data_IF_976899463312
#
_entry.id   IF_976899463312
#
_cell.length_a   1.000
_cell.length_b   1.000
_cell.length_c   1.000
_cell.angle_alpha   90.00
_cell.angle_beta   90.00
_cell.angle_gamma   90.00
#
_symmetry.space_group_name_H-M   'P 1'
#
loop_
_entity.id
_entity.type
_entity.pdbx_description
1 polymer ?
#
# COMPACT_ATOMS: atom_id res chain seq x y z
N UNK A 1 -29.43 -40.51 0.66
CA UNK A 1 -29.40 -39.83 1.77
C UNK A 1 -28.60 -38.38 1.33
N UNK A 2 -27.42 -38.75 0.57
CA UNK A 2 -26.34 -37.74 0.72
C UNK A 2 -26.46 -36.72 -0.81
N UNK A 3 -27.59 -37.11 -1.83
CA UNK A 3 -27.69 -36.62 -2.81
C UNK A 3 -28.73 -35.17 -3.08
N UNK A 4 -29.64 -35.74 -1.32
CA UNK A 4 -30.11 -34.50 -0.98
C UNK A 4 -29.80 -33.21 -0.72
N UNK A 5 -28.86 -33.48 0.32
CA UNK A 5 -28.15 -32.37 0.95
C UNK A 5 -27.48 -31.14 -0.02
N UNK A 6 -26.77 -31.41 -1.25
CA UNK A 6 -26.07 -30.80 -2.20
C UNK A 6 -27.50 -29.70 -2.85
N UNK A 7 -28.13 -31.02 -3.11
CA UNK A 7 -29.76 -30.14 -4.07
C UNK A 7 -29.79 -29.39 -3.10
N UNK A 8 -30.43 -29.62 -1.76
CA UNK A 8 -30.95 -28.90 -1.08
C UNK A 8 -30.35 -27.59 -0.78
N UNK A 9 -29.07 -27.39 -0.84
CA UNK A 9 -28.51 -26.47 -0.24
C UNK A 9 -28.74 -25.17 -1.34
N UNK A 10 -28.07 -25.97 -2.53
CA UNK A 10 -28.58 -25.08 -3.83
C UNK A 10 -30.32 -24.60 -4.14
N UNK A 11 -30.78 -25.47 -3.46
CA UNK A 11 -32.51 -24.57 -3.96
C UNK A 11 -32.52 -23.64 -2.94
N UNK A 12 -32.21 -24.04 -1.25
CA UNK A 12 -32.01 -22.59 -0.54
C UNK A 12 -31.37 -21.58 -0.51
N UNK A 13 -30.26 -21.54 -1.53
CA UNK A 13 -29.33 -20.56 -2.39
C UNK A 13 -29.97 -19.81 -2.79
N UNK A 14 -30.68 -20.55 -3.79
CA UNK A 14 -31.33 -20.05 -4.97
C UNK A 14 -33.09 -19.23 -4.45
N UNK A 15 -33.27 -19.54 -3.18
CA UNK A 15 -34.94 -18.85 -2.57
C UNK A 15 -34.30 -17.88 -1.71
N UNK A 16 -32.79 -17.52 -1.69
CA UNK A 16 -32.40 -16.76 -0.29
C UNK A 16 -32.24 -17.34 0.85
N UNK A 17 -32.78 -18.54 1.56
CA UNK A 17 -32.61 -19.04 2.88
C UNK A 17 -31.27 -19.64 3.11
N UNK A 18 -30.37 -18.49 3.39
CA UNK A 18 -28.87 -18.24 3.24
C UNK A 18 -28.32 -19.51 4.55
N UNK A 19 -29.07 -19.66 5.77
CA UNK A 19 -28.77 -20.14 6.86
C UNK A 19 -28.88 -21.59 7.05
N UNK A 20 -30.18 -21.95 6.34
CA UNK A 20 -30.94 -23.60 5.42
C UNK A 20 -29.13 -23.93 4.46
N UNK A 21 -29.31 -22.95 3.67
CA UNK A 21 -28.00 -22.89 2.54
C UNK A 21 -26.66 -23.62 3.04
N UNK A 22 -26.29 -22.44 3.92
CA UNK A 22 -25.08 -22.80 5.02
C UNK A 22 -24.84 -24.29 6.43
N UNK A 23 -25.98 -24.53 6.45
CA UNK A 23 -26.42 -26.13 7.01
C UNK A 23 -26.00 -26.86 6.07
N UNK A 24 -26.82 -26.75 5.29
CA UNK A 24 -26.92 -27.94 4.45
C UNK A 24 -25.58 -28.82 3.44
N UNK A 25 -24.55 -27.26 3.19
CA UNK A 25 -23.65 -27.19 2.32
C UNK A 25 -22.33 -27.32 3.41
N UNK A 26 -22.07 -27.08 4.60
CA UNK A 26 -21.57 -27.66 5.75
C UNK A 26 -21.07 -28.94 5.89
N UNK A 27 -22.69 -29.63 6.29
CA UNK A 27 -22.67 -31.01 6.35
C UNK A 27 -22.51 -32.07 4.70
N UNK A 28 -22.65 -31.33 4.14
CA UNK A 28 -22.23 -32.35 2.38
C UNK A 28 -20.79 -32.24 2.72
N UNK A 29 -19.97 -31.32 2.96
CA UNK A 29 -18.58 -31.02 3.02
C UNK A 29 -17.49 -31.84 4.00
N UNK A 30 -18.60 -32.51 4.63
CA UNK A 30 -18.06 -32.84 6.25
C UNK A 30 -18.93 -34.99 5.48
N UNK A 31 -19.53 -35.15 4.56
CA UNK A 31 -19.88 -36.16 3.89
C UNK A 31 -18.77 -36.62 3.17
N UNK A 32 -18.83 -38.32 3.16
CA UNK A 32 -17.47 -38.84 2.70
C UNK A 32 -17.91 -38.97 1.05
N UNK A 33 -19.28 -39.13 0.73
CA UNK A 33 -20.00 -39.01 -0.45
C UNK A 33 -19.60 -37.56 -1.67
N UNK A 34 -19.41 -36.86 -0.84
CA UNK A 34 -19.25 -35.06 -1.73
C UNK A 34 -17.65 -34.63 -0.77
N UNK A 35 -16.91 -34.81 -0.06
CA UNK A 35 -15.63 -34.47 0.48
C UNK A 35 -14.25 -33.94 -0.62
N UNK A 36 -15.03 -35.17 -1.47
CA UNK A 36 -13.75 -35.05 -2.20
C UNK A 36 -14.49 -34.74 -3.78
N UNK A 37 -15.67 -33.70 -4.10
CA UNK A 37 -15.90 -33.33 -5.38
C UNK A 37 -15.61 -31.92 -5.20
N UNK A 38 -14.87 -31.06 -6.46
CA UNK A 38 -14.93 -29.76 -6.79
C UNK A 38 -16.68 -28.98 -6.35
N UNK A 39 -17.89 -29.66 -6.81
CA UNK A 39 -18.63 -28.96 -6.70
C UNK A 39 -19.20 -28.85 -5.60
N UNK A 40 -19.12 -29.51 -4.51
CA UNK A 40 -19.72 -29.43 -3.05
C UNK A 40 -18.46 -27.55 -2.59
N UNK A 41 -17.38 -27.81 -2.66
CA UNK A 41 -16.40 -26.45 -2.33
C UNK A 41 -16.92 -25.41 -3.40
N UNK A 42 -16.66 -25.59 -4.47
CA UNK A 42 -17.65 -24.01 -5.34
C UNK A 42 -19.37 -24.19 -4.88
N UNK A 43 -19.86 -24.71 -4.66
CA UNK A 43 -20.71 -24.23 -3.50
C UNK A 43 -20.86 -23.87 -2.55
N UNK A 44 -20.30 -24.65 -1.75
CA UNK A 44 -19.81 -24.17 -0.69
C UNK A 44 -19.29 -22.74 -0.87
N UNK A 45 -18.27 -22.60 -1.82
CA UNK A 45 -17.78 -20.96 -1.73
C UNK A 45 -18.43 -19.92 -2.28
N UNK A 46 -19.77 -20.11 -3.13
CA UNK A 46 -21.13 -19.18 -3.60
C UNK A 46 -21.87 -18.64 -2.23
N UNK A 47 -22.46 -20.30 -1.62
CA UNK A 47 -23.02 -19.42 -0.43
C UNK A 47 -22.76 -18.55 1.12
N UNK A 48 -21.16 -19.03 1.27
CA UNK A 48 -20.56 -18.10 1.95
C UNK A 48 -20.05 -16.74 1.46
N UNK A 49 -19.90 -16.52 -0.38
CA UNK A 49 -20.06 -15.31 -0.69
C UNK A 49 -21.03 -14.69 -0.32
N UNK A 50 -22.32 -15.10 -0.61
CA UNK A 50 -23.55 -14.50 -0.41
C UNK A 50 -23.83 -14.17 0.79
N UNK A 51 -23.51 -14.49 1.97
CA UNK A 51 -23.58 -14.33 3.28
C UNK A 51 -22.63 -13.14 3.87
N UNK A 52 -21.88 -13.17 3.23
CA UNK A 52 -20.47 -12.17 3.33
C UNK A 52 -20.84 -11.07 2.97
N UNK A 53 -21.33 -10.85 1.69
CA UNK A 53 -21.83 -9.81 0.83
C UNK A 53 -23.61 -9.41 1.72
N UNK A 54 -24.37 -10.28 2.46
CA UNK A 54 -25.49 -9.61 2.69
C UNK A 54 -25.47 -9.45 3.98
N UNK A 55 -24.29 -9.63 5.23
CA UNK A 55 -24.51 -9.59 6.63
C UNK A 55 -22.81 -9.38 7.05
N UNK A 56 -21.97 -8.98 6.02
CA UNK A 56 -20.72 -8.88 6.94
C UNK A 56 -20.12 -7.57 5.59
N UNK A 57 -20.59 -6.94 4.84
CA UNK A 57 -19.69 -6.66 3.58
C UNK A 57 -18.97 -5.52 4.26
N UNK A 58 -18.76 -5.03 4.81
CA UNK A 58 -18.03 -3.67 5.66
C UNK A 58 -17.21 -4.29 6.85
N UNK A 59 -16.84 -5.59 7.29
CA UNK A 59 -16.04 -6.44 8.00
C UNK A 59 -14.68 -6.14 7.28
N UNK A 60 -13.56 -6.05 7.89
CA UNK A 60 -12.34 -6.23 7.43
C UNK A 60 -11.73 -7.08 6.93
N UNK A 61 -12.16 -8.52 8.12
CA UNK A 61 -11.98 -9.10 8.35
C UNK A 61 -12.90 -10.57 8.28
N UNK A 62 -14.09 -10.61 7.67
CA UNK A 62 -15.03 -11.37 7.71
C UNK A 62 -14.59 -12.93 7.66
N UNK A 63 -15.22 -13.82 8.92
CA UNK A 63 -15.05 -15.25 8.26
C UNK A 63 -16.03 -15.72 7.20
N UNK A 64 -16.78 -15.21 6.71
CA UNK A 64 -17.57 -15.57 5.79
C UNK A 64 -16.77 -15.64 4.37
N UNK A 65 -15.91 -14.10 4.52
CA UNK A 65 -15.57 -14.35 3.07
C UNK A 65 -14.43 -15.24 3.09
N UNK A 66 -13.36 -15.73 4.35
CA UNK A 66 -12.32 -16.32 4.23
C UNK A 66 -12.89 -17.80 4.19
N UNK A 67 -14.30 -18.07 4.52
CA UNK A 67 -14.86 -19.26 4.47
C UNK A 67 -15.07 -19.82 2.53
N UNK A 68 -15.65 -18.41 2.23
CA UNK A 68 -15.77 -18.25 0.56
C UNK A 68 -14.37 -18.75 -0.57
N UNK A 69 -13.46 -17.96 0.00
CA UNK A 69 -12.33 -18.31 -0.28
C UNK A 69 -11.60 -19.58 -0.58
N UNK A 70 -11.39 -19.92 1.09
CA UNK A 70 -10.81 -21.44 1.23
C UNK A 70 -11.48 -22.49 0.29
N UNK A 71 -13.28 -22.10 0.28
CA UNK A 71 -13.61 -23.19 -0.29
C UNK A 71 -13.49 -23.13 -2.53
N UNK A 72 -13.61 -21.90 -2.53
CA UNK A 72 -13.22 -21.63 -3.84
C UNK A 72 -11.68 -22.12 -4.38
N UNK A 73 -11.24 -21.55 -3.65
CA UNK A 73 -8.97 -22.84 -3.93
C UNK A 73 -9.68 -24.08 -3.62
N UNK A 74 -10.37 -24.48 -2.52
CA UNK A 74 -10.05 -26.03 -2.39
C UNK A 74 -10.98 -26.89 -3.72
N UNK A 75 -12.00 -25.66 -4.40
CA UNK A 75 -13.02 -26.33 -5.78
C UNK A 75 -11.75 -26.75 -6.96
N UNK A 76 -10.77 -25.55 -6.82
CA UNK A 76 -9.86 -25.57 -8.16
C UNK A 76 -8.51 -26.35 -7.77
N UNK A 77 -8.02 -27.01 -6.42
CA UNK A 77 -7.29 -27.86 -6.40
C UNK A 77 -7.77 -29.15 -6.18
N UNK A 78 -9.08 -29.05 -5.89
CA UNK A 78 -9.82 -30.85 -6.64
C UNK A 78 -9.40 -31.09 -8.20
N UNK A 79 -10.62 -29.75 -8.86
CA UNK A 79 -10.24 -30.16 -10.32
C UNK A 79 -9.49 -28.46 -11.02
N UNK A 80 -8.42 -28.48 -11.07
CA UNK A 80 -7.86 -27.25 -11.68
C UNK A 80 -8.13 -26.67 -13.04
N UNK A 81 -8.68 -27.56 -13.98
CA UNK A 81 -9.34 -27.22 -15.11
C UNK A 81 -10.88 -27.88 -15.30
N UNK A 82 -11.57 -28.17 -14.37
CA UNK A 82 -12.62 -28.55 -14.01
C UNK A 82 -13.50 -27.83 -14.37
N UNK A 83 -15.28 -28.01 -14.59
CA UNK A 83 -16.60 -27.26 -14.58
C UNK A 83 -15.99 -26.05 -13.77
N UNK A 84 -16.07 -26.39 -12.70
CA UNK A 84 -16.27 -24.52 -11.94
C UNK A 84 -14.96 -23.70 -11.48
N UNK A 85 -13.72 -24.07 -12.69
CA UNK A 85 -12.58 -23.52 -12.28
C UNK A 85 -12.57 -22.00 -12.92
N UNK A 86 -13.05 -21.98 -13.91
CA UNK A 86 -12.98 -20.46 -14.22
C UNK A 86 -13.68 -19.61 -13.26
N UNK A 87 -15.44 -20.20 -12.62
CA UNK A 87 -16.10 -19.45 -12.04
C UNK A 87 -15.54 -19.09 -10.88
N UNK A 88 -14.68 -20.55 -9.92
CA UNK A 88 -14.19 -19.93 -8.78
C UNK A 88 -12.87 -18.89 -8.81
N UNK A 89 -11.82 -19.10 -9.88
CA UNK A 89 -10.82 -18.01 -10.22
C UNK A 89 -11.85 -16.63 -10.23
N UNK A 90 -13.14 -16.52 -10.49
CA UNK A 90 -13.63 -15.03 -11.33
C UNK A 90 -14.19 -15.24 -9.52
N UNK A 91 -14.44 -15.67 -8.96
CA UNK A 91 -15.43 -15.46 -7.81
C UNK A 91 -14.20 -14.87 -6.80
N UNK A 92 -13.19 -15.79 -7.02
CA UNK A 92 -11.59 -15.39 -5.86
C UNK A 92 -11.21 -13.97 -6.32
N UNK A 93 -11.22 -13.19 -7.60
CA UNK A 93 -11.27 -12.36 -7.92
C UNK A 93 -11.78 -11.28 -7.49
N UNK A 94 -13.09 -11.38 -7.28
CA UNK A 94 -13.92 -10.66 -6.54
C UNK A 94 -13.85 -10.71 -5.17
N UNK A 95 -13.88 -11.74 -4.42
CA UNK A 95 -13.47 -11.94 -3.19
C UNK A 95 -12.01 -10.89 -2.79
N UNK A 96 -11.42 -11.14 -3.59
CA UNK A 96 -9.25 -10.24 -3.49
C UNK A 96 -9.68 -8.68 -3.60
N UNK A 97 -10.91 -8.54 -4.55
CA UNK A 97 -11.03 -6.70 -4.65
C UNK A 97 -11.01 -6.26 -3.95
N UNK A 98 -12.49 -6.44 -2.92
CA UNK A 98 -13.17 -6.55 -1.70
C UNK A 98 -11.96 -6.30 -0.30
N UNK A 99 -10.97 -7.20 -0.17
CA UNK A 99 -9.75 -7.67 0.42
C UNK A 99 -8.81 -6.69 0.47
N UNK A 100 -8.83 -6.06 -0.77
CA UNK A 100 -7.68 -5.24 -1.88
C UNK A 100 -8.67 -3.47 -1.15
N UNK A 101 -10.20 -3.50 -0.75
CA UNK A 101 -10.49 -2.12 -0.81
C UNK A 101 -10.60 -1.53 0.52
N UNK A 102 -10.29 -3.21 1.22
CA UNK A 102 -10.40 -2.96 3.15
C UNK A 102 -9.23 -2.64 3.55
N UNK A 103 -7.84 -3.09 2.74
CA UNK A 103 -6.66 -2.80 3.00
C UNK A 103 -6.25 -1.31 2.94
N UNK A 104 -7.11 -0.78 1.60
CA UNK A 104 -6.72 0.61 1.24
C UNK A 104 -7.50 1.61 2.48
N UNK A 105 -8.74 0.82 2.69
CA UNK A 105 -9.17 2.02 4.21
C UNK A 105 -8.52 1.95 5.08
N UNK A 106 -8.28 0.68 5.46
CA UNK A 106 -7.26 0.79 6.64
C UNK A 106 -5.66 1.41 6.54
N UNK A 107 -5.76 1.62 5.42
CA UNK A 107 -4.13 2.63 5.48
C UNK A 107 -4.06 3.83 6.54
N UNK A 108 -4.34 3.96 7.45
CA UNK A 108 -4.15 5.00 8.80
C UNK A 108 -3.51 4.45 10.02
N UNK A 109 -2.81 5.34 10.80
CA UNK A 109 -2.30 5.66 12.02
C UNK A 109 -2.42 3.69 12.70
N UNK A 110 -4.09 3.90 13.17
CA UNK A 110 -4.63 2.99 13.79
C UNK A 110 -4.85 1.85 13.27
N UNK A 111 -5.02 1.74 11.92
CA UNK A 111 -5.40 0.60 11.43
C UNK A 111 -4.51 -0.22 10.50
N UNK A 112 -3.18 0.54 9.90
CA UNK A 112 -2.36 0.14 9.04
C UNK A 112 -1.57 -1.09 9.17
N UNK A 113 -1.90 -2.00 10.73
CA UNK A 113 -1.58 -3.38 10.66
C UNK A 113 -2.48 -4.23 10.10
N UNK A 114 -3.87 -4.02 10.40
CA UNK A 114 -5.03 -4.31 9.19
C UNK A 114 -5.15 -4.33 7.92
N UNK A 115 -4.48 -3.36 7.22
CA UNK A 115 -4.01 -2.92 5.72
C UNK A 115 -2.99 -3.79 5.36
N UNK A 116 -1.70 -4.11 5.96
CA UNK A 116 -0.71 -4.97 5.68
C UNK A 116 -1.57 -6.61 5.66
N UNK A 117 -2.44 -7.04 6.64
CA UNK A 117 -2.56 -8.35 6.72
C UNK A 117 -3.26 -8.57 5.27
N UNK A 118 -4.53 -7.71 5.25
CA UNK A 118 -4.91 -7.27 3.78
C UNK A 118 -4.46 -7.81 2.60
N UNK A 119 -3.71 -6.76 2.64
CA UNK A 119 -2.96 -6.57 1.50
C UNK A 119 -2.16 -7.97 1.23
N UNK A 120 -1.60 -8.40 2.07
CA UNK A 120 -1.20 -10.17 1.84
C UNK A 120 -2.14 -10.88 1.48
N UNK A 121 -3.24 -11.00 2.19
CA UNK A 121 -4.20 -11.51 1.65
C UNK A 121 -5.07 -11.65 0.26
N UNK A 122 -4.63 -10.46 0.13
CA UNK A 122 -5.32 -9.99 -1.18
C UNK A 122 -4.45 -10.81 -1.95
N UNK A 123 -2.97 -10.76 -2.16
CA UNK A 123 -1.83 -11.16 -3.00
C UNK A 123 -1.78 -12.56 -3.04
N UNK A 124 -2.24 -13.03 -1.77
CA UNK A 124 -2.55 -14.75 -1.84
C UNK A 124 -3.74 -15.19 -2.71
N UNK A 125 -4.94 -14.60 -2.37
CA UNK A 125 -6.03 -15.00 -3.09
C UNK A 125 -5.77 -15.03 -4.86
N UNK A 126 -5.25 -13.79 -5.15
CA UNK A 126 -4.98 -13.39 -7.03
C UNK A 126 -4.08 -14.59 -6.96
N UNK A 127 -2.69 -14.81 -6.57
CA UNK A 127 -1.49 -15.22 -6.81
C UNK A 127 -1.93 -17.17 -7.48
N UNK A 128 -2.69 -17.58 -6.48
CA UNK A 128 -3.68 -18.57 -6.76
C UNK A 128 -4.78 -18.92 -7.38
N UNK A 129 -5.35 -17.64 -7.75
CA UNK A 129 -6.04 -17.59 -8.80
C UNK A 129 -5.81 -17.94 -10.33
N UNK A 130 -4.49 -17.06 -10.17
CA UNK A 130 -4.07 -16.35 -11.41
C UNK A 130 -2.42 -16.61 -10.90
N UNK A 131 -2.05 -17.82 -10.97
CA UNK A 131 0.01 -17.76 -10.85
C UNK A 131 0.35 -16.75 -11.95
N UNK A 132 0.99 -15.98 -11.66
CA UNK A 132 2.16 -15.01 -12.44
C UNK A 132 1.78 -13.85 -12.74
N UNK A 133 0.66 -13.60 -11.75
CA UNK A 133 0.04 -11.88 -12.02
C UNK A 133 1.17 -10.57 -11.23
N UNK A 134 1.72 -9.94 -12.07
CA UNK A 134 2.60 -8.81 -11.40
C UNK A 134 1.67 -8.20 -10.81
N UNK A 135 2.48 -7.48 -9.60
CA UNK A 135 2.07 -7.17 -8.40
C UNK A 135 2.58 -5.72 -9.11
N UNK A 136 3.40 -4.88 -9.56
CA UNK A 136 4.57 -3.95 -8.87
C UNK A 136 3.81 -2.97 -9.06
N UNK A 137 2.82 -2.52 -9.86
CA UNK A 137 1.94 -1.59 -9.95
C UNK A 137 1.01 -1.13 -8.11
N UNK A 138 0.78 -2.38 -7.44
CA UNK A 138 -0.29 -2.06 -6.51
C UNK A 138 0.79 -2.22 -5.84
N UNK A 139 1.85 -2.88 -5.64
CA UNK A 139 2.90 -3.04 -4.35
C UNK A 139 3.54 -1.26 -4.36
N UNK A 140 4.11 -0.61 -5.63
CA UNK A 140 4.13 0.83 -5.68
C UNK A 140 3.27 1.74 -4.53
N UNK A 141 2.14 1.68 -5.06
CA UNK A 141 0.50 2.73 -4.69
C UNK A 141 0.72 2.05 -3.38
N UNK A 142 0.84 1.36 -2.96
CA UNK A 142 0.59 0.22 -1.58
C UNK A 142 1.73 0.78 -0.54
N UNK A 143 3.00 0.73 -1.35
CA UNK A 143 4.10 1.15 -0.28
C UNK A 143 4.28 2.52 -0.06
N UNK A 144 4.18 3.62 -1.12
CA UNK A 144 3.64 4.96 -1.29
C UNK A 144 2.97 5.38 0.09
N UNK A 145 1.48 4.80 -0.20
CA UNK A 145 0.55 5.01 1.32
C UNK A 145 1.32 4.75 2.22
N UNK A 146 1.60 3.39 2.97
CA UNK A 146 1.83 2.94 3.74
C UNK A 146 3.35 4.02 4.49
N UNK A 147 4.35 4.36 3.13
CA UNK A 147 5.32 4.56 4.26
C UNK A 147 4.79 6.47 4.67
N UNK A 148 4.00 7.19 4.02
CA UNK A 148 3.12 8.19 4.72
C UNK A 148 2.57 7.77 5.40
N UNK A 149 2.21 6.62 6.04
CA UNK A 149 1.08 6.59 7.39
C UNK A 149 2.97 6.04 8.06
N UNK A 150 3.96 5.13 7.72
CA UNK A 150 5.23 5.14 8.59
C UNK A 150 5.89 6.58 9.53
N UNK A 151 5.74 7.81 8.21
CA UNK A 151 6.72 8.78 8.37
C UNK A 151 5.27 9.69 9.14
N UNK A 152 4.41 9.79 9.19
CA UNK A 152 3.51 10.63 10.61
C UNK A 152 3.47 10.08 12.17
N UNK A 153 3.76 8.32 12.16
CA UNK A 153 3.81 7.94 13.08
C UNK A 153 5.45 7.93 13.51
N UNK A 154 6.29 8.20 12.60
CA UNK A 154 7.31 8.86 13.90
C UNK A 154 7.75 9.99 14.01
N UNK A 155 6.74 10.93 13.75
CA UNK A 155 6.70 12.16 13.99
C UNK A 155 5.60 12.16 15.47
N UNK A 156 5.38 11.47 15.69
CA UNK A 156 4.03 11.05 16.50
C UNK A 156 4.54 10.41 17.78
N UNK A 157 5.09 9.08 17.38
CA UNK A 157 5.82 8.67 18.31
C UNK A 157 6.92 8.82 18.80
N UNK A 158 7.50 9.79 19.83
CA UNK A 158 9.20 9.92 20.08
C UNK A 158 9.53 8.86 20.35
N UNK A 159 9.19 7.78 21.40
CA UNK A 159 10.04 6.67 21.45
C UNK A 159 10.30 5.58 20.25
N UNK A 160 10.18 5.16 19.17
CA UNK A 160 9.67 5.05 17.86
C UNK A 160 9.96 5.08 16.56
N UNK A 161 10.35 6.56 16.73
CA UNK A 161 11.04 7.27 15.68
C UNK A 161 11.66 6.64 14.64
N UNK A 162 12.67 6.20 15.22
CA UNK A 162 13.72 5.14 14.47
C UNK A 162 13.17 4.12 14.00
N UNK A 163 12.53 3.42 14.64
CA UNK A 163 12.04 2.55 14.04
C UNK A 163 10.88 2.42 12.74
N UNK A 164 10.09 3.18 12.78
CA UNK A 164 9.25 4.08 11.71
C UNK A 164 9.72 4.33 10.84
N UNK A 165 11.16 5.65 10.90
CA UNK A 165 12.27 5.77 10.03
C UNK A 165 12.68 4.75 8.98
N UNK A 166 13.39 3.77 9.52
CA UNK A 166 13.57 2.39 9.44
C UNK A 166 12.87 1.89 7.96
N UNK A 167 11.64 1.64 8.70
CA UNK A 167 10.25 0.96 7.74
C UNK A 167 10.17 2.09 6.53
N UNK A 168 10.05 3.03 6.61
CA UNK A 168 9.73 4.43 5.64
C UNK A 168 11.06 4.05 4.51
N UNK A 169 12.21 4.05 4.82
CA UNK A 169 13.36 4.19 4.07
C UNK A 169 13.04 2.35 3.31
N UNK A 170 12.77 1.49 4.13
CA UNK A 170 12.22 0.32 3.40
C UNK A 170 11.61 0.56 2.32
N UNK A 171 9.97 0.92 2.64
CA UNK A 171 9.45 0.98 1.63
C UNK A 171 9.37 1.66 0.09
N UNK A 172 10.49 2.97 0.52
CA UNK A 172 10.47 3.88 -0.73
C UNK A 172 11.94 2.62 -1.19
N UNK A 173 13.07 1.87 -0.68
CA UNK A 173 14.25 1.34 -1.06
C UNK A 173 13.14 0.10 -1.97
N UNK A 174 12.32 -0.62 -1.65
CA UNK A 174 11.51 -1.66 -2.16
C UNK A 174 10.87 -0.91 -3.34
N UNK A 175 10.15 0.29 -3.33
CA UNK A 175 9.53 1.06 -4.69
C UNK A 175 10.76 1.36 -5.83
N UNK A 176 11.76 1.67 -5.18
CA UNK A 176 13.44 2.35 -6.30
C UNK A 176 13.62 0.84 -6.94
N UNK A 177 13.60 -0.32 -5.96
CA UNK A 177 14.31 -1.77 -6.49
C UNK A 177 12.64 -2.27 -8.12
N UNK A 178 11.61 -1.93 -7.52
CA UNK A 178 10.66 -2.05 -8.38
C UNK A 178 10.66 -0.80 -10.30
N UNK A 179 10.95 0.13 -9.05
CA UNK A 179 10.66 1.74 -10.29
C UNK A 179 12.03 2.87 -9.74
N UNK A 180 13.09 2.31 -10.26
CA UNK A 180 13.91 3.47 -9.73
C UNK A 180 13.56 4.69 -10.53
N UNK A 181 12.87 5.29 -11.54
CA UNK A 181 12.64 6.31 -11.61
C UNK A 181 10.99 6.89 -10.89
N UNK A 182 10.75 6.20 -10.33
CA UNK A 182 9.86 6.44 -9.54
C UNK A 182 9.88 8.05 -8.70
N UNK A 183 9.31 9.14 -8.88
CA UNK A 183 9.60 10.41 -8.89
C UNK A 183 9.00 10.45 -7.99
N UNK A 184 7.97 9.97 -6.97
CA UNK A 184 7.82 10.23 -5.37
C UNK A 184 8.57 9.78 -5.01
N UNK A 185 8.98 8.49 -4.94
CA UNK A 185 9.84 7.72 -3.59
C UNK A 185 11.35 8.47 -3.91
N UNK A 186 12.02 9.17 -4.67
CA UNK A 186 12.99 9.95 -5.10
C UNK A 186 12.74 10.71 -4.06
N UNK A 187 11.64 11.94 -4.25
CA UNK A 187 11.45 12.55 -3.36
C UNK A 187 11.29 12.60 -2.26
N UNK A 188 10.88 11.83 -1.78
CA UNK A 188 10.17 11.11 -0.62
C UNK A 188 11.30 10.56 0.62
N UNK A 189 12.35 10.07 -0.30
CA UNK A 189 13.16 9.61 0.40
C UNK A 189 14.37 10.60 0.65
N UNK A 190 14.58 11.60 -0.53
CA UNK A 190 15.62 12.70 -0.91
C UNK A 190 15.08 13.87 0.79
N UNK A 191 13.56 14.00 0.92
CA UNK A 191 12.75 14.95 1.98
C UNK A 191 12.97 14.29 3.07
N UNK A 192 13.06 13.18 3.23
CA UNK A 192 13.04 12.30 4.44
C UNK A 192 14.37 12.46 5.23
N UNK A 193 15.42 11.90 4.58
CA UNK A 193 16.74 12.46 4.98
C UNK A 193 17.06 13.71 5.41
N UNK A 194 16.96 14.84 4.57
CA UNK A 194 16.63 16.39 4.50
C UNK A 194 15.79 16.81 6.11
N UNK A 195 15.16 16.22 6.17
CA UNK A 195 13.95 16.64 7.30
C UNK A 195 14.90 16.50 8.25
N UNK A 196 15.15 15.25 8.77
CA UNK A 196 16.35 14.71 9.82
C UNK A 196 17.14 15.43 9.95
N UNK A 197 17.88 16.00 9.08
CA UNK A 197 18.90 16.69 9.31
C UNK A 197 18.91 18.28 9.82
N UNK A 198 17.43 18.76 9.18
CA UNK A 198 16.89 19.80 10.08
C UNK A 198 15.83 19.54 11.23
N UNK A 199 15.52 18.41 11.48
CA UNK A 199 15.49 18.97 12.77
C UNK A 199 16.18 18.57 13.63
N UNK A 200 17.58 17.68 13.35
CA UNK A 200 19.01 18.20 13.78
C UNK A 200 19.48 19.62 14.61
N UNK A 201 19.39 20.33 13.52
CA UNK A 201 19.61 21.79 13.41
C UNK A 201 18.75 22.77 14.45
N UNK A 202 17.40 22.34 14.04
CA UNK A 202 15.83 23.08 14.70
C UNK A 202 16.10 22.55 16.33
N UNK A 203 16.66 21.71 16.28
CA UNK A 203 16.80 21.22 18.36
C UNK A 203 18.47 21.24 18.86
N UNK A 204 19.46 21.74 17.96
CA UNK A 204 20.32 21.65 18.86
C UNK A 204 20.79 22.44 19.64
N UNK A 205 21.43 21.58 21.18
CA UNK A 205 21.77 22.25 22.42
C UNK A 205 22.92 23.28 22.01
N UNK A 206 23.06 24.65 21.77
CA UNK A 206 23.84 25.27 21.72
C UNK A 206 24.78 25.64 23.15
N UNK A 207 24.60 24.59 24.15
CA UNK A 207 25.78 24.68 25.28
C UNK A 207 26.43 23.61 25.09
N UNK A 208 26.59 22.91 24.07
CA UNK A 208 28.05 21.94 23.54
C UNK A 208 28.69 21.91 23.82
N UNK A 209 30.07 21.27 24.06
CA UNK A 209 31.54 21.94 24.03
C UNK A 209 31.72 21.54 22.46
N UNK A 210 32.71 21.86 21.94
CA UNK A 210 33.21 22.29 20.23
C UNK A 210 33.22 20.97 19.84
N UNK A 211 33.56 19.93 20.37
CA UNK A 211 34.09 18.63 20.09
C UNK A 211 32.02 17.76 19.86
N UNK A 212 31.84 18.31 21.18
CA UNK A 212 30.31 17.70 21.02
C UNK A 212 29.52 18.40 19.30
N UNK A 213 29.67 19.84 19.69
CA UNK A 213 28.99 20.48 18.43
C UNK A 213 29.69 19.84 16.51
N UNK A 214 30.97 19.70 16.70
CA UNK A 214 31.70 18.83 15.46
C UNK A 214 31.32 17.18 15.51
N UNK A 215 30.67 16.43 16.15
CA UNK A 215 29.69 15.27 16.14
C UNK A 215 28.38 15.36 15.47
N UNK A 216 27.84 16.68 15.79
CA UNK A 216 26.12 16.87 15.51
C UNK A 216 26.08 17.39 14.09
N UNK A 217 26.95 18.33 13.89
CA UNK A 217 27.39 18.78 12.45
C UNK A 217 27.96 18.22 11.47
N UNK A 218 28.84 16.76 11.51
CA UNK A 218 29.11 15.38 10.89
C UNK A 218 27.90 14.68 10.81
N UNK A 219 27.35 14.52 11.57
CA UNK A 219 25.75 14.10 11.73
C UNK A 219 24.83 14.76 10.73
N UNK A 220 24.38 15.75 10.48
CA UNK A 220 23.58 17.07 9.88
C UNK A 220 24.36 16.46 8.07
N UNK A 221 25.82 16.49 8.39
CA UNK A 221 26.41 16.65 6.75
C UNK A 221 26.29 15.11 6.23
N UNK A 222 26.31 13.92 7.37
CA UNK A 222 26.05 12.50 6.75
C UNK A 222 24.33 12.69 6.13
N UNK A 223 23.25 13.08 6.51
CA UNK A 223 22.09 13.17 6.65
C UNK A 223 21.85 13.78 4.81
N UNK A 224 22.13 15.28 4.86
CA UNK A 224 22.05 16.00 3.50
C UNK A 224 22.88 15.27 2.40
N UNK A 225 24.16 14.49 2.67
CA UNK A 225 24.65 13.53 1.89
C UNK A 225 23.79 12.62 1.24
N UNK A 226 23.23 11.51 1.78
CA UNK A 226 22.32 10.60 1.83
C UNK A 226 21.02 11.00 1.36
N UNK A 227 20.55 12.77 1.48
CA UNK A 227 19.50 12.69 1.03
C UNK A 227 19.66 13.15 -0.84
N UNK A 228 20.72 13.87 -0.92
CA UNK A 228 21.33 14.76 -2.39
C UNK A 228 21.09 13.95 -3.75
N UNK A 229 21.64 12.57 -3.16
CA UNK A 229 21.25 11.52 -4.71
C UNK A 229 19.59 11.49 -5.13
N UNK A 230 18.72 11.34 -4.35
CA UNK A 230 17.54 11.12 -4.35
C UNK A 230 16.87 12.18 -4.69
N UNK A 231 17.06 13.40 -4.03
CA UNK A 231 16.64 14.78 -4.70
C UNK A 231 17.42 15.22 -5.55
N UNK A 232 18.23 14.77 -6.54
CA UNK A 232 18.88 15.35 -7.67
C UNK A 232 18.45 14.17 -8.86
N UNK A 233 18.22 13.02 -8.44
CA UNK A 233 17.30 12.14 -9.09
C UNK A 233 15.68 12.38 -9.51
N UNK A 234 15.26 13.20 -8.06
CA UNK A 234 13.52 13.67 -8.23
C UNK A 234 13.46 14.82 -9.17
N UNK A 235 14.73 15.39 -9.49
CA UNK A 235 15.10 16.93 -10.28
C UNK A 235 15.16 16.38 -11.62
N UNK A 236 15.83 15.98 -11.78
CA UNK A 236 15.76 14.82 -13.58
C UNK A 236 14.64 14.26 -13.97
N UNK A 237 14.02 14.06 -13.06
CA UNK A 237 12.49 13.06 -13.61
C UNK A 237 11.48 14.83 -13.47
N UNK A 238 11.57 15.69 -13.25
CA UNK A 238 10.75 16.16 -12.79
C UNK A 238 11.60 18.01 -12.03
N UNK A 239 11.51 18.37 -12.91
CA UNK A 239 12.65 19.85 -13.12
C UNK A 239 11.65 20.86 -12.54
N UNK A 240 10.46 20.61 -12.66
CA UNK A 240 9.59 22.18 -12.17
C UNK A 240 8.94 22.13 -10.92
N UNK A 241 8.94 20.72 -10.46
CA UNK A 241 8.55 20.34 -8.84
C UNK A 241 9.46 21.58 -7.80
N UNK A 242 7.94 22.55 -7.51
CA UNK A 242 8.77 23.56 -6.74
C UNK A 242 9.68 23.34 -5.31
N UNK A 243 9.02 22.34 -4.70
CA UNK A 243 9.59 21.15 -3.00
C UNK A 243 10.95 21.30 -3.58
N UNK A 244 11.34 20.22 -5.09
CA UNK A 244 12.37 19.58 -4.71
C UNK A 244 13.37 20.47 -5.09
N UNK A 245 12.92 21.79 -5.77
CA UNK A 245 13.98 22.90 -5.94
C UNK A 245 14.45 23.58 -4.75
N UNK A 246 13.45 23.72 -3.39
CA UNK A 246 13.60 24.43 -2.11
C UNK A 246 14.49 23.45 -1.20
N UNK A 247 14.15 22.77 -1.38
CA UNK A 247 15.30 20.84 -0.71
C UNK A 247 16.47 21.09 -1.63
N UNK A 248 17.38 21.06 -2.75
CA UNK A 248 18.04 21.22 -3.30
C UNK A 248 19.03 22.77 -2.85
N UNK A 249 18.21 23.51 -2.85
CA UNK A 249 18.58 24.52 -2.37
C UNK A 249 19.79 25.15 -1.01
N UNK A 250 18.12 23.87 -0.01
CA UNK A 250 19.05 24.37 0.98
C UNK A 250 19.99 22.98 0.98
N UNK A 251 19.77 21.93 0.82
CA UNK A 251 21.05 20.80 0.87
C UNK A 251 22.16 21.30 0.35
N UNK A 252 22.02 22.07 -0.64
CA UNK A 252 23.79 22.42 -0.91
C UNK A 252 24.27 23.86 -0.51
N UNK A 253 23.14 24.79 0.33
CA UNK A 253 23.70 25.61 1.26
C UNK A 253 24.24 24.91 2.49
N UNK A 254 23.65 24.26 2.87
CA UNK A 254 23.90 23.22 4.29
C UNK A 254 25.20 22.38 3.69
N UNK A 255 25.22 22.42 2.89
CA UNK A 255 26.92 21.60 2.11
C UNK A 255 28.18 22.46 1.90
N UNK A 256 27.68 23.74 2.19
CA UNK A 256 28.96 24.95 1.54
C UNK A 256 29.15 25.60 -0.03
N UNK A 257 27.94 24.34 -0.96
CA UNK A 257 28.13 24.47 -2.30
C UNK A 257 27.25 25.87 -2.72
N UNK A 258 27.73 27.19 -2.70
CA UNK A 258 26.95 28.27 -2.71
C UNK A 258 26.60 28.26 -4.20
N UNK A 259 27.74 27.66 -5.12
CA UNK A 259 27.31 27.89 -6.51
C UNK A 259 25.92 27.15 -6.63
N UNK A 260 25.71 25.56 -6.78
CA UNK A 260 24.51 25.13 -6.95
C UNK A 260 23.63 25.49 -6.25
N UNK A 261 23.64 26.13 -5.15
CA UNK A 261 22.71 26.51 -4.06
C UNK A 261 21.93 28.23 -4.99
N UNK A 262 22.65 28.37 -5.59
CA UNK A 262 21.81 29.27 -6.20
C UNK A 262 21.26 29.52 -7.46
N UNK A 263 22.14 28.21 -7.74
CA UNK A 263 21.66 27.80 -8.69
C UNK A 263 19.97 27.20 -8.71
N UNK A 264 19.64 26.09 -7.64
CA UNK A 264 17.85 26.16 -7.41
C UNK A 264 17.06 26.92 -7.28
N UNK A 265 18.10 27.90 -6.61
CA UNK A 265 17.26 29.08 -6.34
C UNK A 265 16.55 30.25 -7.17
N UNK A 266 17.78 30.12 -8.37
CA UNK A 266 17.22 31.24 -9.62
C UNK A 266 16.28 29.91 -10.28
N UNK A 267 16.35 28.79 -10.24
CA UNK A 267 15.08 28.13 -11.21
C UNK A 267 13.99 27.87 -10.46
N UNK A 268 14.04 28.74 -8.96
CA UNK A 268 12.90 28.31 -8.26
C UNK A 268 12.42 29.71 -8.90
N UNK A 269 12.75 30.45 -8.54
CA UNK A 269 12.87 32.07 -8.54
C UNK A 269 11.78 32.52 -10.50
N UNK A 270 12.35 31.77 -11.22
CA UNK A 270 11.79 31.52 -12.72
C UNK A 270 10.89 30.78 -12.67
N UNK A 271 10.41 30.22 -11.69
CA UNK A 271 9.19 28.83 -11.92
C UNK A 271 8.06 29.84 -11.26
N UNK A 272 8.61 30.49 -10.11
CA UNK A 272 7.61 31.40 -9.21
C UNK A 272 7.23 32.54 -10.14
N UNK A 273 7.63 32.84 -11.28
CA UNK A 273 7.66 34.52 -12.02
C UNK A 273 7.01 33.55 -13.36
N UNK A 274 7.01 32.81 -13.95
CA UNK A 274 6.35 31.85 -15.13
C UNK A 274 4.80 31.49 -14.20
N UNK A 275 4.70 31.00 -13.61
CA UNK A 275 2.98 31.31 -12.83
C UNK A 275 2.37 32.69 -12.52
N UNK A 276 2.90 33.62 -12.79
CA UNK A 276 2.31 34.90 -12.16
C UNK A 276 1.45 35.65 -13.27
N UNK A 277 2.42 34.70 -14.68
CA UNK A 277 1.91 35.75 -16.06
C UNK A 277 0.06 35.37 -16.67
N UNK A 278 -0.24 34.41 -15.92
CA UNK A 278 -2.01 33.73 -16.53
C UNK A 278 -3.18 34.87 -15.63
N UNK A 279 -3.12 35.87 -15.18
CA UNK A 279 -4.70 36.65 -14.53
C UNK A 279 -4.34 37.81 -14.71
N UNK A 280 -4.96 38.56 -16.03
CA UNK A 280 -4.73 40.14 -16.09
C UNK A 280 -4.86 40.50 -17.47
N UNK A 281 -5.98 40.49 -18.37
CA UNK A 281 -6.48 41.11 -19.25
C UNK A 281 -7.93 40.18 -20.01
N UNK A 282 -8.72 40.57 -19.78
CA UNK A 282 -9.68 40.95 -20.56
C UNK A 282 -10.79 41.61 -19.82
N UNK A 283 -10.76 42.38 -19.58
CA UNK A 283 -12.32 43.73 -19.17
C UNK A 283 -12.21 45.07 -19.92
N UNK A 284 -12.62 44.74 -20.85
CA UNK A 284 -13.45 46.49 -21.20
C UNK A 284 -13.33 45.93 -23.18
N UNK A 285 -14.38 45.90 -23.62
CA UNK A 285 -15.43 46.56 -25.29
C UNK A 285 -17.03 45.94 -24.86
#
# INVERSE_FOLDING_TARGET
MGQNKLTNALYNLKSGELDKAKELIDAAAEDSLFVGKASTYYYKGNIYKELFKEREPDMKQSPYRIIAVESFKKSLDLEPDGTYAESSKKNMKYLAETVYNHAAVSLNEVEYQKALSNYKFYKEIISTAFPGTDFKEKDILFNLALATIYSKLAEQDTANTEAFYAKTISLYQEILEIDSNNVSANYNMGILYYNQGVDIVNNMDYSLDLEQLNEVQDRIIVLFKKSLPFMVKAYQLDSKRRETLIGLQGIYFSLNDIEKSEFYKKELESLDSGQGGGDGSDGSE
#
